data_IF_884390275752
#
_entry.id   IF_884390275752
#
_cell.length_a   1.000
_cell.length_b   1.000
_cell.length_c   1.000
_cell.angle_alpha   90.00
_cell.angle_beta   90.00
_cell.angle_gamma   90.00
#
_symmetry.space_group_name_H-M   'P 1'
#
loop_
_entity.id
_entity.type
_entity.pdbx_description
1 polymer ?
#
# COMPACT_ATOMS: atom_id res chain seq x y z
N UNK A 1 -0.97 -6.94 22.93
CA UNK A 1 -2.64 -6.51 21.86
C UNK A 1 -2.89 -7.19 20.19
N UNK A 2 -3.63 -7.99 20.19
CA UNK A 2 -3.28 -9.66 18.71
C UNK A 2 -3.49 -8.77 17.69
N UNK A 3 -2.97 -9.49 17.19
CA UNK A 3 -2.77 -8.68 15.39
C UNK A 3 -4.52 -9.16 15.26
N UNK A 4 -5.23 -9.04 14.80
CA UNK A 4 -6.20 -9.32 14.25
C UNK A 4 -6.39 -10.38 13.24
N UNK A 5 -5.91 -11.37 13.10
CA UNK A 5 -5.78 -12.63 11.84
C UNK A 5 -7.66 -11.81 11.39
N UNK A 6 -7.58 -11.17 10.76
CA UNK A 6 -8.89 -10.56 9.72
C UNK A 6 -8.96 -12.22 8.85
N UNK A 7 -9.37 -13.30 9.22
CA UNK A 7 -9.79 -14.38 8.87
C UNK A 7 -11.36 -14.09 8.34
N UNK A 8 -11.28 -12.91 7.26
CA UNK A 8 -12.90 -13.23 6.72
C UNK A 8 -12.70 -14.96 6.26
N UNK A 9 -13.73 -15.80 6.97
CA UNK A 9 -13.41 -17.02 6.49
C UNK A 9 -14.24 -17.02 4.94
N UNK A 10 -13.17 -17.26 3.82
CA UNK A 10 -13.81 -17.45 2.50
C UNK A 10 -13.94 -19.39 2.88
N UNK A 11 -15.42 -19.46 3.39
CA UNK A 11 -16.03 -21.07 3.51
C UNK A 11 -16.22 -21.12 1.89
N UNK A 12 -15.09 -21.38 1.56
CA UNK A 12 -15.44 -22.25 0.50
C UNK A 12 -14.77 -23.46 0.86
N UNK A 13 -15.41 -24.83 1.19
CA UNK A 13 -14.42 -25.95 1.07
C UNK A 13 -14.17 -26.46 -0.54
N UNK A 14 -14.00 -25.67 -1.37
CA UNK A 14 -13.87 -25.46 -2.73
C UNK A 14 -12.27 -25.22 -2.58
N UNK A 15 -11.12 -26.57 -2.46
CA UNK A 15 -10.10 -26.04 -2.97
C UNK A 15 -10.07 -25.72 -4.46
N UNK A 16 -9.17 -24.68 -4.59
CA UNK A 16 -8.72 -23.96 -5.76
C UNK A 16 -7.27 -24.33 -5.62
N UNK A 17 -6.52 -24.80 -6.95
CA UNK A 17 -5.50 -25.08 -7.24
C UNK A 17 -5.01 -24.68 -8.75
N UNK A 18 -3.19 -23.64 -8.50
CA UNK A 18 -3.10 -23.93 -10.02
C UNK A 18 -2.15 -24.92 -10.92
N UNK A 19 -2.90 -25.26 -11.41
CA UNK A 19 -2.64 -25.87 -12.84
C UNK A 19 -0.73 -25.33 -13.62
N UNK A 20 -0.54 -24.30 -13.56
CA UNK A 20 0.61 -23.24 -13.97
C UNK A 20 -0.29 -22.33 -15.31
N UNK A 21 0.53 -21.76 -16.18
CA UNK A 21 0.47 -21.00 -16.85
C UNK A 21 0.80 -21.30 -18.25
N UNK A 22 -0.38 -21.23 -19.26
CA UNK A 22 -0.24 -21.57 -20.81
C UNK A 22 -0.48 -19.92 -21.56
N UNK A 23 0.93 -19.40 -22.05
CA UNK A 23 1.22 -18.32 -22.98
C UNK A 23 0.52 -16.76 -22.24
N UNK A 24 0.85 -16.78 -20.73
CA UNK A 24 0.05 -15.90 -20.39
C UNK A 24 -1.52 -15.65 -19.64
N UNK A 25 -1.74 -17.33 -19.36
CA UNK A 25 -2.79 -16.99 -18.91
C UNK A 25 -2.67 -18.46 -18.01
N UNK A 26 -2.83 -17.89 -16.92
CA UNK A 26 -3.14 -18.18 -15.54
C UNK A 26 -4.03 -19.51 -15.32
N UNK A 27 -4.08 -20.91 -15.15
CA UNK A 27 -4.67 -22.08 -14.94
C UNK A 27 -5.09 -22.37 -13.80
N UNK A 28 -6.40 -22.43 -13.60
CA UNK A 28 -6.65 -22.96 -12.01
C UNK A 28 -7.54 -24.24 -12.30
N UNK A 29 -7.92 -25.12 -10.95
CA UNK A 29 -8.60 -26.24 -10.95
C UNK A 29 -9.50 -26.59 -9.49
N UNK A 30 -10.55 -26.66 -9.91
CA UNK A 30 -11.51 -26.71 -8.49
C UNK A 30 -11.32 -28.51 -8.34
N UNK A 31 -10.86 -28.67 -7.44
CA UNK A 31 -11.11 -30.12 -7.08
C UNK A 31 -12.08 -30.59 -6.67
N UNK A 32 -12.99 -30.11 -5.65
CA UNK A 32 -14.30 -30.77 -5.06
C UNK A 32 -15.58 -30.47 -5.83
N UNK A 33 -16.41 -30.94 -5.46
CA UNK A 33 -17.86 -30.18 -6.43
C UNK A 33 -18.50 -29.40 -5.31
N UNK A 34 -18.59 -28.27 -5.87
CA UNK A 34 -19.47 -27.09 -5.28
C UNK A 34 -21.25 -26.70 -5.78
N UNK A 35 -22.04 -26.38 -4.75
CA UNK A 35 -23.08 -25.93 -5.27
C UNK A 35 -23.18 -24.85 -5.25
N UNK A 36 -23.90 -24.70 -6.37
CA UNK A 36 -23.98 -23.02 -6.60
C UNK A 36 -25.72 -22.67 -6.63
N UNK A 37 -26.40 -21.78 -5.82
CA UNK A 37 -27.27 -21.67 -5.48
C UNK A 37 -28.37 -20.80 -6.67
N UNK A 38 -29.57 -20.55 -7.04
CA UNK A 38 -29.96 -19.61 -8.01
C UNK A 38 -29.77 -18.48 -7.53
N UNK A 39 -29.25 -17.24 -8.39
CA UNK A 39 -29.10 -15.96 -7.81
C UNK A 39 -28.38 -16.01 -6.90
N UNK A 40 -27.00 -16.42 -6.67
CA UNK A 40 -25.99 -16.15 -6.05
C UNK A 40 -24.87 -16.05 -6.39
N UNK A 41 -24.08 -15.23 -5.70
CA UNK A 41 -22.30 -14.74 -5.86
C UNK A 41 -21.53 -15.78 -5.61
N UNK A 42 -20.76 -16.47 -5.87
CA UNK A 42 -19.58 -17.55 -5.32
C UNK A 42 -18.35 -16.83 -5.55
N UNK A 43 -17.85 -16.40 -5.05
CA UNK A 43 -15.92 -16.09 -4.17
C UNK A 43 -15.40 -17.25 -4.78
N UNK A 44 -13.91 -17.62 -4.57
CA UNK A 44 -12.92 -18.20 -5.11
C UNK A 44 -11.78 -17.54 -4.82
N UNK A 45 -10.90 -18.19 -3.75
CA UNK A 45 -9.72 -17.52 -3.71
C UNK A 45 -8.69 -18.25 -4.48
N UNK A 46 -8.38 -17.55 -5.69
CA UNK A 46 -6.73 -17.99 -6.48
C UNK A 46 -5.54 -17.65 -5.87
N UNK A 47 -5.74 -17.07 -4.88
CA UNK A 47 -4.05 -17.31 -4.08
C UNK A 47 -4.59 -16.17 -2.75
N UNK A 48 -3.64 -16.58 -1.91
CA UNK A 48 -3.73 -16.61 -0.61
C UNK A 48 -2.23 -15.86 0.12
N UNK A 49 -1.85 -15.14 -0.92
CA UNK A 49 -0.51 -14.57 -0.09
C UNK A 49 -0.51 -13.84 1.57
N UNK A 50 1.01 -14.49 2.13
CA UNK A 50 1.13 -13.70 3.22
C UNK A 50 1.64 -12.01 2.62
N UNK A 51 1.32 -11.10 3.38
CA UNK A 51 1.61 -9.91 2.52
C UNK A 51 2.36 -9.48 4.05
N UNK A 52 3.67 -8.97 3.42
CA UNK A 52 4.53 -8.06 4.41
C UNK A 52 3.91 -6.52 4.50
N UNK A 53 3.47 -5.84 4.95
CA UNK A 53 3.72 -3.85 5.05
C UNK A 53 3.86 -3.61 6.01
N UNK A 54 4.25 -2.24 5.62
CA UNK A 54 5.36 -1.26 6.41
C UNK A 54 4.64 -0.16 5.55
N UNK A 55 4.16 0.78 6.21
CA UNK A 55 3.64 1.87 5.99
C UNK A 55 4.78 3.24 6.30
N UNK A 56 4.96 4.02 4.98
CA UNK A 56 6.30 4.88 4.82
C UNK A 56 5.57 6.30 4.65
N UNK A 57 6.42 7.20 5.67
CA UNK A 57 5.60 8.70 4.53
C UNK A 57 6.57 9.22 3.49
N UNK A 58 5.61 9.65 2.67
CA UNK A 58 7.09 10.03 1.79
C UNK A 58 6.47 11.76 1.18
N UNK A 59 7.49 12.43 0.90
CA UNK A 59 7.96 13.83 0.33
C UNK A 59 8.52 13.91 -0.71
N UNK A 60 8.06 14.41 -1.91
CA UNK A 60 8.61 14.94 -3.25
C UNK A 60 8.68 16.32 -3.15
N UNK A 61 10.36 16.73 -2.92
CA UNK A 61 10.34 17.87 -3.54
C UNK A 61 11.07 18.32 -4.37
N UNK A 62 11.17 19.08 -5.24
CA UNK A 62 12.37 19.45 -6.14
C UNK A 62 12.72 20.90 -5.74
N UNK A 63 13.80 21.08 -5.95
CA UNK A 63 14.29 22.29 -5.67
C UNK A 63 13.70 23.98 -6.10
N UNK A 64 13.70 24.37 -5.13
CA UNK A 64 13.25 25.71 -5.32
C UNK A 64 13.33 26.74 -3.70
N UNK A 65 13.11 28.14 -4.48
CA UNK A 65 13.47 29.04 -3.45
C UNK A 65 12.17 29.60 -2.35
N UNK A 66 11.16 28.86 -2.54
CA UNK A 66 10.22 29.07 -2.23
C UNK A 66 9.89 28.43 -1.00
N UNK A 67 9.16 28.70 0.15
CA UNK A 67 8.73 28.03 1.27
C UNK A 67 7.35 27.29 0.57
N UNK A 68 7.19 26.06 1.63
CA UNK A 68 6.41 25.22 0.76
C UNK A 68 5.38 24.62 2.09
N UNK A 69 4.22 24.08 2.29
CA UNK A 69 3.68 23.40 3.28
C UNK A 69 2.82 22.08 2.65
N UNK A 70 2.65 21.41 2.71
CA UNK A 70 1.77 19.89 2.53
C UNK A 70 1.50 19.30 3.66
N UNK A 71 0.99 17.94 2.49
CA UNK A 71 0.83 16.46 3.28
C UNK A 71 1.82 15.69 2.54
N UNK A 72 2.12 14.87 3.03
CA UNK A 72 3.05 13.51 2.43
C UNK A 72 2.29 12.84 1.82
N UNK A 73 3.35 11.84 0.94
CA UNK A 73 2.40 11.24 0.47
C UNK A 73 2.45 9.61 1.54
N UNK A 74 1.31 8.69 1.36
CA UNK A 74 0.55 7.78 2.28
C UNK A 74 1.34 6.39 1.08
N UNK A 75 2.42 5.86 1.58
CA UNK A 75 3.09 4.80 0.95
C UNK A 75 3.52 3.51 1.91
N UNK A 76 3.14 2.32 1.29
CA UNK A 76 3.08 0.76 1.93
C UNK A 76 4.32 0.55 1.09
N UNK A 77 5.07 -0.18 1.68
CA UNK A 77 6.22 -0.99 1.18
C UNK A 77 5.77 -2.32 1.32
N UNK A 78 4.98 -2.96 0.43
CA UNK A 78 4.34 -4.47 0.52
C UNK A 78 5.51 -5.22 -0.50
N UNK A 79 5.76 -6.69 0.02
CA UNK A 79 6.23 -7.91 0.21
C UNK A 79 5.35 -9.21 0.03
N UNK A 80 4.82 -10.22 -1.13
CA UNK A 80 4.31 -11.36 -1.16
C UNK A 80 5.44 -12.44 -1.32
N UNK A 81 4.30 -13.37 0.09
CA UNK A 81 5.52 -14.48 0.16
C UNK A 81 4.88 -15.48 -1.53
N UNK A 82 4.65 -15.09 -2.03
CA UNK A 82 3.79 -15.39 -3.21
C UNK A 82 3.98 -14.42 -4.61
N UNK A 83 3.87 -14.88 -6.27
CA UNK A 83 3.95 -14.15 -7.13
C UNK A 83 2.51 -13.46 -7.38
N UNK A 84 1.86 -12.47 -7.39
CA UNK A 84 0.57 -11.93 -7.66
C UNK A 84 0.53 -11.02 -8.64
N UNK A 85 -0.76 -11.32 -9.49
CA UNK A 85 -0.93 -10.55 -10.31
C UNK A 85 -1.48 -9.16 -10.52
N UNK A 86 -1.09 -7.97 -11.49
CA UNK A 86 -1.46 -6.77 -10.94
C UNK A 86 -2.88 -7.00 -11.22
N UNK A 87 -3.36 -5.45 -10.61
CA UNK A 87 -4.58 -5.29 -10.31
C UNK A 87 -4.74 -4.43 -9.46
N UNK A 88 -6.02 -3.74 -9.14
CA UNK A 88 -6.41 -2.71 -8.31
C UNK A 88 -6.42 -3.85 -6.36
N UNK A 89 -5.88 -2.46 -6.05
CA UNK A 89 -5.91 -2.62 -4.59
C UNK A 89 -6.39 -1.92 -3.90
N UNK A 90 -7.36 -2.33 -2.33
CA UNK A 90 -8.18 -1.50 -2.09
C UNK A 90 -6.83 -2.11 -0.06
N UNK A 91 -6.36 -0.64 -0.03
CA UNK A 91 -5.94 -0.69 1.65
C UNK A 91 -6.75 -0.67 2.66
N UNK A 92 -6.50 -0.63 3.43
CA UNK A 92 -7.28 -1.18 5.09
C UNK A 92 -6.44 -0.28 6.22
N UNK A 93 -6.84 0.39 6.79
CA UNK A 93 -5.91 0.16 8.38
C UNK A 93 -6.86 0.27 9.53
N UNK A 94 -7.22 -0.20 10.63
CA UNK A 94 -8.16 -0.63 11.72
C UNK A 94 -9.22 -0.71 11.20
N UNK A 95 -9.59 -1.93 9.84
CA UNK A 95 -10.72 -2.11 9.69
C UNK A 95 -11.49 -1.09 8.04
N UNK A 96 -11.19 0.38 8.63
CA UNK A 96 -11.03 1.64 7.71
C UNK A 96 -10.53 1.35 5.83
N UNK A 97 -11.52 1.62 4.94
CA UNK A 97 -10.48 2.27 3.53
C UNK A 97 -9.90 3.46 3.97
N UNK A 98 -8.68 3.22 3.45
CA UNK A 98 -7.37 4.44 3.66
C UNK A 98 -7.08 4.78 2.19
N UNK A 99 -7.34 4.19 1.52
CA UNK A 99 -7.04 4.09 -0.34
C UNK A 99 -7.35 3.18 -1.11
N UNK A 100 -6.85 3.58 -2.29
CA UNK A 100 -6.93 2.51 -3.43
C UNK A 100 -6.05 2.87 -4.70
N UNK A 101 -4.71 1.93 -5.12
CA UNK A 101 -4.09 2.16 -6.23
C UNK A 101 -3.70 0.86 -7.03
N UNK A 102 -3.66 0.77 -8.15
CA UNK A 102 -2.97 -0.71 -8.93
C UNK A 102 -1.50 -0.88 -8.55
N UNK A 103 -1.46 -2.08 -8.57
CA UNK A 103 0.15 -2.57 -8.64
C UNK A 103 -0.07 -3.44 -9.91
N UNK A 104 1.25 -3.67 -10.42
CA UNK A 104 2.04 -4.50 -11.51
C UNK A 104 1.64 -5.78 -10.95
N UNK A 105 2.34 -6.64 -11.76
CA UNK A 105 2.67 -8.22 -11.73
C UNK A 105 3.95 -8.11 -10.25
N UNK A 106 3.79 -8.56 -9.50
CA UNK A 106 4.68 -8.49 -8.11
C UNK A 106 5.04 -9.72 -7.61
N UNK A 107 6.66 -10.31 -7.89
CA UNK A 107 7.37 -11.58 -7.57
C UNK A 107 7.02 -11.53 -6.34
N UNK A 108 7.49 -12.77 -6.08
CA UNK A 108 7.35 -13.36 -5.00
C UNK A 108 9.17 -12.71 -3.93
N UNK A 109 8.73 -12.33 -3.02
CA UNK A 109 9.60 -12.09 -1.86
C UNK A 109 10.45 -10.65 -2.11
N UNK A 110 9.89 -9.80 -3.37
CA UNK A 110 10.50 -8.76 -3.40
C UNK A 110 9.23 -7.06 -3.14
N UNK A 111 9.85 -6.42 -2.76
CA UNK A 111 9.82 -5.08 -2.05
C UNK A 111 9.27 -4.13 -3.21
N UNK A 112 7.83 -3.47 -3.04
CA UNK A 112 7.26 -2.54 -4.10
C UNK A 112 6.82 -1.64 -3.39
N UNK A 113 6.95 -0.52 -3.32
CA UNK A 113 6.33 0.79 -2.73
C UNK A 113 4.47 0.94 -3.46
N UNK A 114 3.84 1.05 -2.21
CA UNK A 114 2.32 0.94 -2.79
C UNK A 114 1.54 2.64 -2.52
N UNK A 115 1.83 3.20 -3.36
CA UNK A 115 1.03 5.07 -3.34
C UNK A 115 -0.12 4.69 -3.15
N UNK A 116 -0.72 5.19 -2.23
CA UNK A 116 -2.41 5.31 -1.91
C UNK A 116 -2.79 6.70 -1.74
N UNK A 117 -2.03 7.98 -2.27
CA UNK A 117 -1.91 9.30 -2.31
C UNK A 117 -1.47 10.46 -1.35
N UNK A 118 -2.91 10.91 -0.88
CA UNK A 118 -2.17 11.91 0.08
C UNK A 118 -2.58 11.33 1.74
N UNK A 119 -1.31 11.60 2.67
CA UNK A 119 -1.73 11.28 4.05
C UNK A 119 -2.37 12.44 4.96
N UNK A 120 -3.13 12.35 5.17
CA UNK A 120 -4.11 13.32 6.16
C UNK A 120 -3.63 13.82 7.24
N UNK A 121 -3.05 12.67 7.79
CA UNK A 121 -1.76 12.69 9.21
C UNK A 121 -0.53 13.43 9.39
N UNK A 122 0.14 13.33 8.13
CA UNK A 122 1.19 13.59 8.03
C UNK A 122 1.20 14.62 7.40
N UNK A 123 1.80 15.69 7.64
CA UNK A 123 1.50 17.05 7.24
C UNK A 123 3.28 17.73 7.27
N UNK A 124 3.90 18.26 6.31
CA UNK A 124 5.19 19.13 6.34
C UNK A 124 5.51 20.61 5.71
N UNK A 125 6.33 21.39 6.32
CA UNK A 125 6.46 22.53 6.28
C UNK A 125 7.86 22.58 5.56
N UNK A 126 8.32 23.41 4.55
CA UNK A 126 9.77 23.43 3.94
C UNK A 126 9.89 25.34 4.14
N UNK A 127 10.73 25.46 5.04
CA UNK A 127 11.55 26.95 4.85
C UNK A 127 12.77 26.76 3.96
N UNK A 128 12.92 27.79 3.05
CA UNK A 128 14.33 28.45 2.49
C UNK A 128 14.41 29.29 2.86
N UNK A 129 15.95 29.79 3.26
CA UNK A 129 16.63 30.98 3.20
C UNK A 129 17.36 30.98 2.37
N UNK A 130 17.70 32.35 1.61
CA UNK A 130 18.72 32.58 0.72
C UNK A 130 19.46 33.21 1.65
N UNK A 131 21.09 32.33 1.40
CA UNK A 131 22.22 33.22 2.37
C UNK A 131 23.37 33.44 1.31
N UNK A 132 23.33 33.36 0.39
CA UNK A 132 23.87 34.21 -0.89
C UNK A 132 22.88 34.21 -2.12
N UNK A 133 23.17 35.47 -3.06
CA UNK A 133 22.48 35.24 -4.06
C UNK A 133 23.72 36.60 -4.82
N UNK A 134 23.91 35.67 -5.57
CA UNK A 134 24.95 37.08 -6.74
C UNK A 134 25.06 36.33 -8.25
N UNK A 135 25.80 37.14 -9.24
CA UNK A 135 25.77 36.82 -10.25
C UNK A 135 26.08 34.93 -10.62
N UNK A 136 27.12 34.91 -10.18
CA UNK A 136 27.60 33.72 -10.49
C UNK A 136 27.40 32.50 -9.21
N UNK A 137 26.33 32.43 -8.22
CA UNK A 137 26.48 31.72 -7.77
C UNK A 137 25.01 32.16 -6.03
N UNK A 138 24.03 31.42 -6.00
CA UNK A 138 23.14 31.01 -5.00
C UNK A 138 23.01 30.03 -4.41
N UNK A 139 23.35 30.09 -2.88
CA UNK A 139 23.35 29.48 -1.37
C UNK A 139 22.05 29.69 -0.95
N UNK A 140 21.43 28.23 -0.25
CA UNK A 140 20.30 28.11 0.46
C UNK A 140 20.18 27.38 1.46
N UNK A 141 19.72 28.03 2.62
CA UNK A 141 19.31 26.73 3.61
C UNK A 141 17.95 26.96 3.41
N UNK A 142 17.43 25.13 3.68
CA UNK A 142 16.65 24.85 3.77
C UNK A 142 16.00 23.99 4.71
N UNK A 143 15.34 24.06 5.17
CA UNK A 143 14.92 23.22 6.76
C UNK A 143 13.42 22.64 6.00
N UNK A 144 13.18 21.60 6.76
CA UNK A 144 11.76 20.79 6.62
C UNK A 144 11.86 20.27 7.82
N UNK A 145 10.32 20.29 8.33
CA UNK A 145 9.68 20.02 9.66
C UNK A 145 8.39 19.53 9.00
N UNK A 146 8.64 17.96 9.84
CA UNK A 146 7.41 16.61 9.21
C UNK A 146 6.28 17.02 10.68
N UNK A 147 5.48 16.69 10.70
CA UNK A 147 4.16 16.83 11.85
C UNK A 147 3.42 15.91 12.18
N UNK A 148 3.33 14.69 12.53
CA UNK A 148 2.91 13.92 12.37
C UNK A 148 1.54 13.63 13.65
N UNK A 149 0.13 14.02 13.02
CA UNK A 149 -1.23 14.04 13.67
C UNK A 149 -1.55 13.29 14.39
N UNK A 150 -1.39 11.98 14.48
CA UNK A 150 -1.49 10.31 14.86
C UNK A 150 -1.50 10.41 16.40
N UNK A 151 -1.75 11.18 17.25
CA UNK A 151 -1.71 10.55 18.66
C UNK A 151 -2.52 9.45 19.25
N UNK A 152 -1.65 8.34 19.54
CA UNK A 152 -2.62 7.45 19.80
C UNK A 152 -2.20 7.01 21.07
N UNK A 153 -3.66 6.85 22.34
CA UNK A 153 -3.32 6.41 23.10
C UNK A 153 -3.28 4.95 23.28
N UNK A 154 -2.05 4.28 23.41
CA UNK A 154 -1.68 2.73 23.87
C UNK A 154 -2.67 2.38 24.05
N UNK A 155 -4.27 1.57 23.75
CA UNK A 155 -4.91 0.87 24.71
C UNK A 155 -4.14 -0.27 24.67
N UNK A 156 -3.59 -0.71 26.05
CA UNK A 156 -3.07 -2.22 26.47
C UNK A 156 -4.18 -3.10 26.41
N UNK A 157 -4.37 -4.54 25.53
CA UNK A 157 -4.85 -5.21 26.10
C UNK A 157 -4.41 -6.45 25.51
#
# INVERSE_FOLDING_TARGET
>A
MLCAKSTRAYNSDVAVESEGEVAGLYMYSIKNAYSLSPRSTFSLPFAAPTIEMKKVALMRSYFNSRNSKGQSERVYKIKSSEFLPAGTVTVREDGRVVGQSSIGDLSADEFVDLNVGSDPEISYEREVKTIVHNEDTSQYEVSVTIKNRKQRKINKK
#
